data_IF_965175976863
#
_entry.id   IF_965175976863
#
_cell.length_a   1.000
_cell.length_b   1.000
_cell.length_c   1.000
_cell.angle_alpha   90.00
_cell.angle_beta   90.00
_cell.angle_gamma   90.00
#
_symmetry.space_group_name_H-M   'P 1'
#
loop_
_entity.id
_entity.type
_entity.pdbx_description
1 polymer ?
#
# COMPACT_ATOMS: atom_id res chain seq x y z
N UNK A 1 -11.49 2.59 7.41
CA UNK A 1 -11.80 3.39 7.87
C UNK A 1 -10.69 4.44 6.81
N UNK A 2 -9.60 3.84 7.60
CA UNK A 2 -8.23 4.88 6.33
C UNK A 2 -8.36 3.61 5.62
N UNK A 3 -7.70 4.17 4.06
CA UNK A 3 -7.28 5.52 4.04
C UNK A 3 -8.13 7.02 4.12
N UNK A 4 -9.31 6.43 3.44
CA UNK A 4 -10.21 7.02 3.33
C UNK A 4 -10.46 8.56 4.25
N UNK A 5 -10.34 8.08 5.39
CA UNK A 5 -10.77 8.94 6.41
C UNK A 5 -9.57 10.10 6.64
N UNK A 6 -8.43 9.60 6.76
CA UNK A 6 -7.24 10.04 6.91
C UNK A 6 -7.10 11.00 5.56
N UNK A 7 -7.29 10.81 4.27
CA UNK A 7 -6.64 11.68 3.00
C UNK A 7 -8.01 12.93 3.29
N UNK A 8 -9.64 12.06 3.38
CA UNK A 8 -10.98 13.81 3.81
C UNK A 8 -10.16 14.48 5.02
N UNK A 9 -9.20 14.14 5.76
CA UNK A 9 -9.01 14.98 6.86
C UNK A 9 -7.74 15.59 6.25
N UNK A 10 -6.93 15.37 5.66
CA UNK A 10 -5.91 15.90 4.93
C UNK A 10 -6.49 17.09 3.94
N UNK A 11 -7.50 16.91 3.40
CA UNK A 11 -8.30 17.68 2.82
C UNK A 11 -9.11 18.91 3.04
N UNK A 12 -10.04 18.38 3.95
CA UNK A 12 -10.24 19.86 4.75
C UNK A 12 -9.68 20.35 5.23
N UNK A 13 -8.43 20.39 5.57
CA UNK A 13 -7.21 20.78 6.16
C UNK A 13 -6.44 22.06 5.27
N UNK A 14 -6.39 21.40 4.30
CA UNK A 14 -6.07 22.41 2.98
C UNK A 14 -6.89 22.98 2.35
N UNK A 15 -8.56 22.72 3.14
CA UNK A 15 -9.34 24.00 2.49
C UNK A 15 -9.36 25.26 3.38
N UNK A 16 -8.91 24.50 4.42
CA UNK A 16 -9.06 26.09 5.83
C UNK A 16 -7.71 26.32 5.97
N UNK A 17 -6.56 26.18 4.99
CA UNK A 17 -5.06 26.91 4.41
C UNK A 17 -4.33 26.21 5.76
N UNK A 18 -4.57 24.95 6.90
CA UNK A 18 -3.97 24.57 7.38
C UNK A 18 -3.19 22.65 6.82
N UNK A 19 -1.76 22.86 6.90
CA UNK A 19 -1.21 21.70 6.95
C UNK A 19 -0.95 20.78 8.00
N UNK A 20 -1.94 19.87 8.01
CA UNK A 20 -1.98 18.64 8.99
C UNK A 20 -0.48 17.86 8.49
N UNK A 21 0.42 18.09 8.72
CA UNK A 21 1.46 17.34 8.76
C UNK A 21 1.69 16.17 9.14
N UNK A 22 1.32 15.79 10.16
CA UNK A 22 1.18 14.57 11.15
C UNK A 22 0.28 13.75 10.46
N UNK A 23 -0.57 13.95 9.73
CA UNK A 23 -1.24 13.39 8.86
C UNK A 23 -0.76 12.96 7.82
N UNK A 24 -0.41 14.06 6.91
CA UNK A 24 0.42 14.00 5.48
C UNK A 24 1.57 13.12 5.64
N UNK A 25 2.69 13.19 6.94
CA UNK A 25 3.09 11.86 7.01
C UNK A 25 2.78 10.67 7.15
N UNK A 26 1.93 10.23 8.19
CA UNK A 26 1.70 9.16 8.26
C UNK A 26 0.59 8.32 7.13
N UNK A 27 0.04 9.45 5.92
CA UNK A 27 -0.31 8.88 4.80
C UNK A 27 0.78 8.45 4.02
N UNK A 28 1.85 9.11 3.76
CA UNK A 28 3.25 9.01 3.06
C UNK A 28 4.21 7.92 3.21
N UNK A 29 4.04 7.75 4.89
CA UNK A 29 4.63 6.42 5.40
C UNK A 29 4.13 5.17 5.47
N UNK A 30 2.94 5.14 4.51
CA UNK A 30 1.90 4.13 4.95
C UNK A 30 2.27 3.97 3.23
N UNK A 31 2.17 4.72 2.28
CA UNK A 31 2.32 4.23 1.12
C UNK A 31 3.97 4.14 0.88
N UNK A 32 4.73 4.54 1.02
CA UNK A 32 6.06 3.78 1.34
C UNK A 32 6.20 2.73 1.66
N UNK A 33 5.70 2.59 2.70
CA UNK A 33 6.04 0.92 3.34
C UNK A 33 5.27 -0.07 2.44
N UNK A 34 4.61 -0.31 1.90
CA UNK A 34 3.81 -0.80 0.93
C UNK A 34 5.06 -0.51 -0.82
N UNK A 35 5.33 0.17 -0.75
CA UNK A 35 6.52 0.68 -2.35
C UNK A 35 7.46 -0.83 -1.75
N UNK A 36 8.27 -0.19 -0.46
CA UNK A 36 9.52 -0.96 -0.29
C UNK A 36 8.96 -2.12 0.32
N UNK A 37 8.12 -2.83 0.07
CA UNK A 37 7.86 -4.44 0.26
C UNK A 37 7.71 -4.95 -0.72
N UNK A 38 7.00 -4.34 -1.62
CA UNK A 38 7.15 -4.82 -3.71
C UNK A 38 8.55 -5.10 -3.55
N UNK A 39 9.47 -3.83 -3.64
CA UNK A 39 11.02 -3.76 -3.77
C UNK A 39 11.75 -4.59 -3.69
N UNK A 40 11.26 -5.27 -1.61
CA UNK A 40 11.97 -6.24 -1.34
C UNK A 40 12.03 -7.68 -1.61
N UNK A 41 10.46 -7.49 -2.32
CA UNK A 41 10.48 -8.85 -2.94
C UNK A 41 11.28 -8.94 -4.24
N UNK A 42 11.15 -7.78 -4.97
CA UNK A 42 11.38 -7.73 -6.39
C UNK A 42 13.27 -7.98 -6.61
N UNK A 43 13.86 -7.52 -5.52
CA UNK A 43 15.06 -7.41 -5.15
C UNK A 43 15.68 -8.94 -4.92
N UNK A 44 14.81 -9.86 -4.01
CA UNK A 44 14.47 -11.40 -3.49
C UNK A 44 14.65 -12.38 -5.25
N UNK A 45 14.04 -12.04 -5.72
CA UNK A 45 13.40 -12.72 -7.32
C UNK A 45 14.47 -12.52 -8.38
N UNK A 46 15.21 -11.88 -8.32
CA UNK A 46 15.73 -10.55 -9.74
C UNK A 46 16.21 -11.10 -10.24
N UNK A 47 16.99 -12.52 -10.40
CA UNK A 47 17.91 -14.38 -10.95
C UNK A 47 17.33 -14.87 -11.11
N UNK A 48 15.90 -15.18 -10.82
CA UNK A 48 14.65 -16.14 -11.28
C UNK A 48 13.92 -16.02 -11.85
N UNK A 49 14.16 -16.76 -13.16
CA UNK A 49 13.64 -16.49 -14.53
C UNK A 49 11.86 -16.93 -14.05
N UNK A 50 11.02 -16.07 -14.06
CA UNK A 50 9.33 -16.39 -14.05
C UNK A 50 9.42 -16.80 -13.21
N UNK A 51 9.64 -16.23 -12.15
CA UNK A 51 9.30 -16.57 -10.21
C UNK A 51 8.03 -17.20 -9.97
N UNK A 52 7.44 -17.56 -9.07
CA UNK A 52 6.17 -18.28 -8.56
C UNK A 52 6.16 -17.53 -7.31
N UNK A 53 4.89 -16.72 -7.65
CA UNK A 53 4.91 -16.48 -5.82
C UNK A 53 3.42 -16.60 -5.48
N UNK A 54 3.93 -16.77 -4.27
CA UNK A 54 2.58 -17.29 -3.17
C UNK A 54 2.31 -16.31 -2.70
N UNK A 55 0.90 -15.97 -2.81
CA UNK A 55 0.39 -14.75 -1.69
C UNK A 55 -0.74 -15.18 -1.05
N UNK A 56 -0.46 -15.11 0.63
CA UNK A 56 -1.04 -15.94 1.60
C UNK A 56 -1.77 -14.91 2.78
N UNK A 57 -3.00 -14.45 2.19
CA UNK A 57 -3.77 -13.32 2.52
C UNK A 57 -3.95 -12.35 1.51
N UNK A 58 -5.24 -11.94 1.68
CA UNK A 58 -6.02 -10.78 0.41
C UNK A 58 -6.93 -9.65 1.45
N UNK A 59 -7.40 -9.72 2.17
CA UNK A 59 -8.22 -9.05 3.13
C UNK A 59 -7.16 -8.33 3.71
N UNK A 60 -7.74 -6.86 3.98
CA UNK A 60 -7.16 -5.77 5.01
C UNK A 60 -6.71 -6.47 5.86
N UNK A 61 -7.31 -7.03 6.77
CA UNK A 61 -6.94 -7.63 8.17
C UNK A 61 -7.34 -8.74 8.20
N UNK A 62 -7.37 -9.77 9.42
CA UNK A 62 -8.18 -10.90 10.04
C UNK A 62 -9.26 -10.87 9.91
N UNK A 63 -10.35 -12.39 9.77
CA UNK A 63 -11.53 -12.31 10.12
C UNK A 63 -12.08 -11.53 9.44
N UNK A 64 -12.17 -11.37 7.99
CA UNK A 64 -13.29 -10.45 6.79
C UNK A 64 -12.44 -10.91 5.64
N UNK A 65 -13.38 -10.72 4.39
CA UNK A 65 -13.26 -11.02 3.11
C UNK A 65 -12.72 -9.60 2.21
N UNK A 66 -13.15 -8.76 3.19
CA UNK A 66 -13.15 -7.10 2.28
C UNK A 66 -11.60 -6.72 2.06
N UNK A 67 -11.30 -6.51 0.96
CA UNK A 67 -10.26 -6.06 -0.08
C UNK A 67 -10.15 -4.77 -0.12
N UNK A 68 -10.89 -4.14 -0.03
CA UNK A 68 -10.71 -2.92 -0.53
C UNK A 68 -9.75 -2.24 0.45
N UNK A 69 -8.92 -1.28 -0.10
CA UNK A 69 -7.78 -0.53 0.29
C UNK A 69 -6.50 -1.40 1.35
N UNK A 70 -6.57 -2.71 0.61
CA UNK A 70 -6.06 -4.45 1.22
C UNK A 70 -4.36 -3.80 0.31
N UNK A 71 -3.09 -3.91 1.52
CA UNK A 71 -1.87 -3.60 1.26
C UNK A 71 -1.42 -4.73 0.67
N UNK A 72 -2.19 -5.59 0.68
CA UNK A 72 -1.67 -7.11 0.16
C UNK A 72 -1.96 -6.45 -1.99
N UNK A 73 -2.80 -6.07 -2.05
CA UNK A 73 -3.57 -6.12 -2.82
C UNK A 73 -2.54 -4.90 -4.29
N UNK A 74 -2.31 -3.68 -3.42
CA UNK A 74 -1.57 -2.54 -3.72
C UNK A 74 -0.03 -3.47 -3.78
N UNK A 75 -0.02 -3.96 -3.28
CA UNK A 75 1.70 -4.80 -4.04
C UNK A 75 1.51 -6.00 -4.84
N UNK A 76 0.63 -6.83 -4.91
CA UNK A 76 0.50 -7.53 -5.87
C UNK A 76 -0.04 -6.98 -7.50
N UNK A 77 -0.58 -5.54 -7.32
CA UNK A 77 -0.33 -4.85 -8.78
C UNK A 77 1.25 -4.21 -9.16
N UNK A 78 1.63 -3.86 -7.72
CA UNK A 78 3.30 -3.54 -8.08
C UNK A 78 4.23 -4.41 -8.53
N UNK A 79 3.99 -5.48 -8.14
CA UNK A 79 4.54 -7.10 -9.11
C UNK A 79 4.20 -7.39 -10.51
N UNK A 80 3.00 -7.12 -10.26
CA UNK A 80 2.22 -7.85 -12.30
C UNK A 80 2.91 -6.41 -12.98
N UNK A 81 2.75 -5.12 -12.41
CA UNK A 81 3.59 -3.75 -13.21
C UNK A 81 4.93 -4.24 -13.58
N UNK A 82 5.80 -5.24 -13.36
CA UNK A 82 7.18 -5.01 -13.01
C UNK A 82 7.68 -6.07 -14.20
N UNK A 83 6.62 -7.06 -14.97
CA UNK A 83 6.74 -8.26 -15.37
C UNK A 83 8.24 -8.49 -15.24
N UNK A 84 7.91 -9.59 -14.06
CA UNK A 84 9.15 -10.18 -13.22
C UNK A 84 8.85 -11.84 -14.04
#
# INVERSE_FOLDING_TARGET
CFPKDTLAMAFMGKQNDIDLTLINAAIKGNEERKNHMSERILNSIKDIKNPKIAVLGLAFKDGTDDCRESPAVDIVFKLLEQKV
#
